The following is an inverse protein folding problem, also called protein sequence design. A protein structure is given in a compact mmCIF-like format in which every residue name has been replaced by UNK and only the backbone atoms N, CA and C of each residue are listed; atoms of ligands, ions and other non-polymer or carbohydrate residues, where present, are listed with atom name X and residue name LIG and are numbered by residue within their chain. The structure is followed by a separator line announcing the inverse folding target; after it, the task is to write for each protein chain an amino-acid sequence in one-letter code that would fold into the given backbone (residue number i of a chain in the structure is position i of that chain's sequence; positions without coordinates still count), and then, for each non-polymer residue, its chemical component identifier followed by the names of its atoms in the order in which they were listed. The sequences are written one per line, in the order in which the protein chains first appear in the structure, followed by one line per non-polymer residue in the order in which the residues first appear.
data_IF_196969921943
#
_entry.id   IF_196969921943
#
_cell.length_a   1.000
_cell.length_b   1.000
_cell.length_c   1.000
_cell.angle_alpha   90.00
_cell.angle_beta   90.00
_cell.angle_gamma   90.00
#
_symmetry.space_group_name_H-M   'P 1'
#
loop_
_entity.id
_entity.type
_entity.pdbx_description
1 polymer ?
#
# COMPACT_ATOMS: atom_id res chain seq x y z
N UNK A 1 -5.99 4.89 19.90
CA UNK A 1 -6.51 3.57 19.19
C UNK A 1 -7.36 3.62 17.83
N UNK A 2 -8.19 5.20 17.41
CA UNK A 2 -8.72 5.21 16.08
C UNK A 2 -8.30 5.12 15.14
N UNK A 3 -6.60 5.60 14.64
CA UNK A 3 -6.31 5.60 13.22
C UNK A 3 -5.65 3.91 13.13
N UNK A 4 -6.00 2.68 13.78
CA UNK A 4 -5.78 1.77 13.27
C UNK A 4 -6.96 1.08 13.17
N UNK A 5 -8.30 1.39 13.97
CA UNK A 5 -9.87 1.43 12.85
C UNK A 5 -9.33 1.70 11.67
N UNK A 6 -9.62 2.69 11.54
CA UNK A 6 -9.43 3.33 9.67
C UNK A 6 -8.62 2.61 9.08
N UNK A 7 -7.03 2.41 9.29
CA UNK A 7 -6.80 1.53 8.20
C UNK A 7 -7.25 0.35 7.83
N UNK A 8 -7.71 -0.30 8.48
CA UNK A 8 -8.08 -1.61 8.36
C UNK A 8 -9.23 -1.77 7.73
N UNK A 9 -10.23 -0.83 8.32
CA UNK A 9 -11.57 -0.26 7.63
C UNK A 9 -11.29 -0.41 5.93
N UNK A 10 -10.25 0.74 5.34
CA UNK A 10 -10.01 1.30 4.10
C UNK A 10 -9.58 0.08 3.55
N UNK A 11 -8.52 -1.06 4.30
CA UNK A 11 -8.29 -2.07 3.12
C UNK A 11 -9.43 -3.14 2.91
N UNK A 12 -10.38 -3.33 4.27
CA UNK A 12 -11.28 -4.01 3.69
C UNK A 12 -11.86 -4.02 2.05
N UNK A 13 -12.54 -2.46 2.69
CA UNK A 13 -12.75 -1.58 1.09
C UNK A 13 -12.37 -1.73 -0.35
N UNK A 14 -11.02 -1.42 -0.03
CA UNK A 14 -10.06 -1.58 -1.12
C UNK A 14 -10.28 -3.07 -1.76
N UNK A 15 -10.45 -4.55 -0.95
CA UNK A 15 -10.56 -5.61 -0.88
C UNK A 15 -11.90 -5.84 -1.87
N UNK A 16 -12.83 -5.17 -1.36
CA UNK A 16 -14.30 -5.12 -1.74
C UNK A 16 -14.33 -5.15 -3.36
N UNK A 17 -14.04 -3.46 -3.36
CA UNK A 17 -13.83 -3.03 -4.87
C UNK A 17 -13.27 -4.02 -5.74
N UNK A 18 -11.87 -4.15 -5.29
CA UNK A 18 -10.70 -4.95 -6.40
C UNK A 18 -11.64 -6.33 -6.66
N UNK A 19 -12.40 -7.00 -5.59
CA UNK A 19 -13.13 -8.34 -6.18
C UNK A 19 -14.38 -8.09 -6.92
N UNK A 20 -14.92 -6.66 -6.34
CA UNK A 20 -16.39 -5.98 -7.23
C UNK A 20 -15.72 -6.04 -8.59
N UNK A 21 -14.29 -5.25 -9.01
CA UNK A 21 -13.90 -5.01 -10.62
C UNK A 21 -13.59 -6.35 -11.41
N UNK A 22 -12.84 -7.58 -10.62
CA UNK A 22 -12.59 -8.88 -11.16
C UNK A 22 -14.00 -9.45 -11.65
N UNK A 23 -15.27 -9.36 -11.25
CA UNK A 23 -16.08 -9.57 -11.80
C UNK A 23 -16.86 -8.77 -12.73
N UNK A 24 -16.77 -7.67 -12.60
CA UNK A 24 -17.64 -6.87 -13.79
C UNK A 24 -17.25 -6.33 -14.90
N UNK A 25 -15.50 -6.10 -14.79
CA UNK A 25 -14.78 -5.29 -15.55
C UNK A 25 -15.21 -3.78 -15.87
N UNK A 26 -16.10 -3.06 -14.50
CA UNK A 26 -16.37 -1.91 -14.66
C UNK A 26 -15.29 -0.97 -14.39
N UNK A 27 -14.77 -0.23 -15.17
CA UNK A 27 -14.24 0.92 -15.33
C UNK A 27 -14.38 1.87 -14.08
N UNK A 28 -15.97 2.11 -13.72
CA UNK A 28 -15.86 2.72 -12.52
C UNK A 28 -15.39 2.64 -11.16
N UNK A 29 -15.74 0.92 -11.03
CA UNK A 29 -15.48 -0.06 -9.95
C UNK A 29 -13.75 0.55 -9.75
N UNK A 30 -13.07 -0.08 -11.25
CA UNK A 30 -11.51 0.47 -11.71
C UNK A 30 -10.81 1.46 -10.53
N UNK A 31 -11.95 2.76 -10.93
CA UNK A 31 -11.54 4.10 -10.76
C UNK A 31 -11.34 4.28 -9.20
N UNK A 32 -12.56 3.72 -8.15
CA UNK A 32 -12.86 3.46 -6.74
C UNK A 32 -11.40 2.50 -6.20
N UNK A 33 -11.76 1.98 -6.81
CA UNK A 33 -9.99 0.47 -6.44
C UNK A 33 -8.81 1.52 -6.11
N UNK A 34 -8.52 2.50 -7.33
CA UNK A 34 -7.44 3.26 -7.48
C UNK A 34 -7.37 4.08 -6.43
N UNK A 35 -8.51 4.69 -6.29
CA UNK A 35 -8.44 6.04 -4.92
C UNK A 35 -8.39 5.13 -4.00
N UNK A 36 -9.08 3.98 -3.36
CA UNK A 36 -8.63 3.47 -2.09
C UNK A 36 -7.41 2.97 -2.13
N UNK A 37 -6.71 2.67 -3.27
CA UNK A 37 -5.09 2.09 -2.96
C UNK A 37 -4.44 3.45 -2.42
N UNK A 38 -4.39 4.71 -2.83
CA UNK A 38 -4.30 6.03 -3.08
C UNK A 38 -4.54 6.42 -1.53
N UNK A 39 -5.07 6.56 -0.92
CA UNK A 39 -5.42 6.66 0.37
C UNK A 39 -5.02 6.08 1.35
N UNK A 40 -4.52 4.64 0.81
CA UNK A 40 -3.96 3.63 2.07
C UNK A 40 -2.49 4.02 1.85
N UNK A 41 -2.17 4.33 0.87
CA UNK A 41 -0.62 4.68 0.48
C UNK A 41 -0.36 5.84 1.08
N UNK A 42 -1.11 6.99 1.04
CA UNK A 42 -1.13 8.12 2.09
C UNK A 42 -0.78 7.93 3.46
N UNK A 43 -1.59 7.07 4.23
CA UNK A 43 -1.73 7.01 5.43
C UNK A 43 -0.59 6.07 6.03
N UNK A 44 0.33 5.09 4.97
CA UNK A 44 1.39 4.20 5.35
C UNK A 44 2.14 5.28 4.67
N UNK A 45 2.68 6.67 4.27
CA UNK A 45 3.56 7.12 3.72
C UNK A 45 3.72 8.36 5.13
N UNK A 46 2.48 8.70 5.38
CA UNK A 46 2.55 9.82 6.44
C UNK A 46 3.15 8.78 7.73
N UNK A 47 2.87 7.57 8.38
CA UNK A 47 2.87 6.72 9.48
C UNK A 47 4.64 6.38 8.75
N UNK A 48 5.34 6.57 7.76
CA UNK A 48 6.49 6.21 7.59
C UNK A 48 7.74 7.55 8.36
N UNK A 49 8.01 6.72 9.70
CA UNK A 49 9.43 7.06 9.75
C UNK A 49 10.36 7.21 8.96
N UNK A 50 11.22 8.24 8.22
CA UNK A 50 12.40 7.23 7.50
C UNK A 50 12.84 6.39 7.94
N UNK A 51 12.95 4.80 7.36
CA UNK A 51 13.44 4.20 7.34
C UNK A 51 14.93 4.43 7.45
N UNK A 52 15.61 4.41 8.34
CA UNK A 52 17.22 4.75 7.44
C UNK A 52 17.52 3.22 7.02
N UNK A 53 17.64 3.11 6.25
CA UNK A 53 18.33 2.18 4.71
C UNK A 53 19.65 1.77 5.43
N UNK A 54 19.86 1.27 6.49
CA UNK A 54 21.03 0.57 6.96
C UNK A 54 21.62 -0.76 5.64
N UNK A 55 21.94 0.36 4.92
CA UNK A 55 22.82 -0.83 3.85
C UNK A 55 24.25 -0.01 4.05
N UNK A 56 24.47 -1.05 5.17
CA UNK A 56 25.85 -1.20 5.78
C UNK A 56 26.71 -2.55 5.08
N UNK A 57 27.61 -1.87 4.00
CA UNK A 57 28.53 -3.01 3.75
C UNK A 57 28.75 -3.75 3.97
N UNK A 58 28.36 -4.56 2.94
CA UNK A 58 28.90 -6.05 2.76
C UNK A 58 29.85 -5.42 0.79
N UNK A 59 30.97 -5.19 1.30
CA UNK A 59 32.00 -5.10 0.18
C UNK A 59 32.48 -6.95 -0.21
N UNK A 60 32.16 -7.29 -0.76
CA UNK A 60 33.31 -8.26 -1.46
C UNK A 60 34.20 -7.83 -2.08
N UNK A 61 35.59 -8.32 -1.53
CA UNK A 61 36.49 -8.00 -1.97
C UNK A 61 37.02 -8.83 -3.34
N UNK A 62 37.01 -8.40 -4.46
CA UNK A 62 37.34 -8.79 -5.76
C UNK A 62 37.98 -10.53 -6.29
N UNK A 63 37.13 -10.42 -7.53
CA UNK A 63 37.97 -11.87 -7.78
C UNK A 63 38.52 -11.24 -8.78
N UNK A 64 40.18 -11.32 -8.75
CA UNK A 64 41.04 -11.34 -9.24
C UNK A 64 42.45 -11.54 -8.67
#
# INVERSE_FOLDING_TARGET
MEAITDFTAKVREMRRLQKEYFRSRDKYILMECKKAESEIDDILSNNQQPVKTVVADALQPSLF
#
